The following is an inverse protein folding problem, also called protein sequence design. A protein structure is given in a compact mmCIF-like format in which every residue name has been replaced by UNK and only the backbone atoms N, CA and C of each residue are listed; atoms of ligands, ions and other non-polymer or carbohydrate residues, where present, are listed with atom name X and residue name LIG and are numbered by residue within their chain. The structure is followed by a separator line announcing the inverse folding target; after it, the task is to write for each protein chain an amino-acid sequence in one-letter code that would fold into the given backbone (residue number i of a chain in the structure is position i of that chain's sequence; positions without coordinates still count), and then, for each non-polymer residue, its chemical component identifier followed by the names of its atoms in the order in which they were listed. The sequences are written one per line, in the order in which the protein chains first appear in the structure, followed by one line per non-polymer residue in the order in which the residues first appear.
data_IF_386488428951
#
_entry.id   IF_386488428951
#
_cell.length_a   1.000
_cell.length_b   1.000
_cell.length_c   1.000
_cell.angle_alpha   90.00
_cell.angle_beta   90.00
_cell.angle_gamma   90.00
#
_symmetry.space_group_name_H-M   'P 1'
#
loop_
_entity.id
_entity.type
_entity.pdbx_description
1 polymer ?
#
# COMPACT_ATOMS: atom_id res chain seq x y z
N UNK A 1 -28.98 -11.85 -1.01
CA UNK A 1 -27.60 -11.95 -0.65
C UNK A 1 -27.61 -13.41 0.08
N UNK A 2 -27.28 -14.61 -0.53
CA UNK A 2 -27.55 -15.52 -0.03
C UNK A 2 -26.78 -15.47 1.66
N UNK A 3 -27.24 -16.44 2.31
CA UNK A 3 -26.24 -16.44 3.43
C UNK A 3 -24.87 -17.26 3.44
N UNK A 4 -23.65 -16.35 3.95
CA UNK A 4 -22.19 -17.13 3.60
C UNK A 4 -22.52 -18.67 4.14
N UNK A 5 -21.73 -19.63 3.47
CA UNK A 5 -21.73 -20.83 3.91
C UNK A 5 -21.33 -21.28 5.23
N UNK A 6 -22.08 -21.86 6.24
CA UNK A 6 -21.39 -22.13 7.31
C UNK A 6 -20.51 -23.30 7.26
N UNK A 7 -19.27 -23.00 7.81
CA UNK A 7 -18.14 -24.03 7.41
C UNK A 7 -17.82 -24.77 8.83
N UNK A 8 -17.47 -25.72 9.30
CA UNK A 8 -16.56 -26.04 10.66
C UNK A 8 -15.49 -25.33 11.08
N UNK A 9 -15.10 -25.54 12.12
CA UNK A 9 -13.81 -25.17 13.10
C UNK A 9 -13.15 -26.11 13.82
N UNK A 10 -12.09 -25.96 13.66
CA UNK A 10 -11.02 -27.44 14.25
C UNK A 10 -10.16 -26.64 15.34
N UNK A 11 -9.94 -26.86 16.45
CA UNK A 11 -9.16 -26.67 17.48
C UNK A 11 -7.31 -27.59 16.83
N UNK A 12 -6.33 -26.77 17.57
CA UNK A 12 -4.78 -27.09 16.88
C UNK A 12 -5.07 -28.66 17.24
N UNK A 13 -5.11 -28.89 18.78
CA UNK A 13 -5.41 -29.87 19.34
C UNK A 13 -5.96 -31.08 18.66
N UNK A 14 -7.22 -31.26 18.54
CA UNK A 14 -8.38 -31.76 17.78
C UNK A 14 -7.65 -32.46 16.21
N UNK A 15 -7.16 -31.32 15.30
CA UNK A 15 -6.37 -31.66 14.33
C UNK A 15 -5.32 -32.38 14.55
N UNK A 16 -4.39 -31.85 15.49
CA UNK A 16 -3.04 -33.21 15.30
C UNK A 16 -3.78 -34.27 16.11
N UNK A 17 -5.04 -34.35 16.69
CA UNK A 17 -5.06 -35.78 16.94
C UNK A 17 -5.59 -36.44 15.59
N UNK A 18 -6.31 -36.03 14.67
CA UNK A 18 -6.82 -36.57 13.40
C UNK A 18 -5.98 -36.81 12.53
N UNK A 19 -4.54 -36.12 12.37
CA UNK A 19 -3.48 -36.33 11.80
C UNK A 19 -2.65 -37.49 11.61
N UNK A 20 -2.69 -37.89 12.85
CA UNK A 20 -2.29 -39.26 13.79
C UNK A 20 -3.08 -40.52 13.33
N UNK A 21 -4.38 -40.52 12.66
CA UNK A 21 -4.83 -41.32 12.04
C UNK A 21 -4.76 -41.90 10.53
N UNK A 22 -5.22 -42.61 10.76
CA UNK A 22 -5.03 -43.38 8.56
C UNK A 22 -5.91 -42.52 7.99
N UNK A 23 -7.16 -41.40 8.41
CA UNK A 23 -8.24 -40.94 7.63
C UNK A 23 -7.85 -39.20 8.10
N UNK A 24 -6.38 -38.92 7.78
CA UNK A 24 -6.23 -37.63 8.16
C UNK A 24 -6.67 -36.51 7.17
N UNK A 25 -7.17 -35.55 7.25
CA UNK A 25 -7.42 -34.34 6.31
C UNK A 25 -6.21 -33.73 5.61
N UNK A 26 -7.13 -33.14 4.14
CA UNK A 26 -5.27 -32.91 3.49
C UNK A 26 -5.71 -31.37 4.35
N UNK A 27 -4.51 -31.13 4.59
CA UNK A 27 -3.61 -29.82 5.28
C UNK A 27 -3.68 -28.93 4.07
N UNK A 28 -4.47 -27.46 3.77
CA UNK A 28 -4.12 -26.44 3.07
C UNK A 28 -3.82 -25.19 3.21
N UNK A 29 -2.75 -24.56 3.50
CA UNK A 29 -1.92 -23.25 4.08
C UNK A 29 -2.45 -22.86 2.41
N UNK A 30 -3.66 -21.56 2.90
CA UNK A 30 -3.81 -20.41 1.98
C UNK A 30 -3.66 -18.66 1.93
N UNK A 31 -2.16 -18.81 2.61
CA UNK A 31 -1.09 -17.74 2.62
C UNK A 31 -0.66 -17.74 1.35
N UNK A 32 0.27 -16.94 1.24
CA UNK A 32 1.29 -16.52 -0.41
C UNK A 32 2.08 -17.88 0.13
N UNK A 33 2.84 -18.36 -1.51
CA UNK A 33 3.72 -19.17 -1.71
C UNK A 33 5.08 -18.68 -1.01
N UNK A 34 5.33 -17.60 -1.01
CA UNK A 34 6.59 -16.91 -0.18
C UNK A 34 6.43 -17.16 1.05
N UNK A 35 5.34 -16.92 2.24
CA UNK A 35 4.88 -17.23 2.88
C UNK A 35 4.60 -18.99 3.61
N UNK A 36 4.52 -19.42 2.91
CA UNK A 36 4.66 -21.04 2.80
C UNK A 36 5.41 -21.34 2.47
N UNK A 37 6.56 -21.17 2.32
CA UNK A 37 8.32 -21.44 1.61
C UNK A 37 8.75 -21.35 3.17
N UNK A 38 8.30 -20.20 4.06
CA UNK A 38 9.05 -19.62 5.25
C UNK A 38 8.76 -20.59 6.41
N UNK A 39 7.00 -20.96 6.24
CA UNK A 39 6.59 -21.07 7.39
C UNK A 39 5.31 -22.12 7.52
N UNK A 40 5.12 -23.29 7.60
CA UNK A 40 3.35 -23.81 7.05
C UNK A 40 3.71 -25.14 7.97
N UNK A 41 2.35 -25.91 8.21
CA UNK A 41 2.18 -27.43 9.42
C UNK A 41 2.96 -27.94 8.36
N UNK A 42 3.41 -29.56 8.79
CA UNK A 42 4.02 -30.57 8.78
C UNK A 42 2.74 -31.18 7.10
N UNK A 43 3.04 -31.69 6.13
CA UNK A 43 2.50 -31.86 5.40
C UNK A 43 1.88 -31.58 4.81
N UNK A 44 1.78 -29.62 5.14
CA UNK A 44 0.23 -29.48 4.35
C UNK A 44 0.62 -28.95 2.94
N UNK A 45 -0.08 -28.77 1.57
CA UNK A 45 -0.37 -28.43 0.54
C UNK A 45 -0.52 -26.59 0.50
N UNK A 46 0.39 -25.98 -0.38
CA UNK A 46 -0.29 -24.34 -0.69
C UNK A 46 -1.28 -24.55 -1.48
N UNK A 47 -2.27 -23.53 -1.82
CA UNK A 47 -3.39 -22.87 -2.34
C UNK A 47 -3.75 -21.38 -2.28
N UNK A 48 -2.93 -20.46 -2.74
CA UNK A 48 -2.63 -18.59 -2.08
C UNK A 48 -4.30 -18.65 -2.54
N UNK A 49 -5.34 -18.43 -1.32
CA UNK A 49 -6.46 -18.60 -1.99
C UNK A 49 -6.56 -16.63 -2.41
N UNK A 50 -5.98 -15.72 -2.52
CA UNK A 50 -5.80 -14.30 -3.23
C UNK A 50 -5.19 -14.63 -4.81
N UNK A 51 -5.03 -15.90 -5.13
CA UNK A 51 -4.92 -16.55 -6.54
C UNK A 51 -6.17 -16.29 -6.93
N UNK A 52 -6.35 -16.12 -8.45
CA UNK A 52 -7.70 -16.25 -9.51
C UNK A 52 -7.52 -17.84 -9.51
N UNK A 53 -6.76 -18.54 -9.97
CA UNK A 53 -6.37 -19.70 -9.81
C UNK A 53 -6.75 -20.53 -8.40
N UNK A 54 -7.12 -20.11 -7.76
CA UNK A 54 -7.11 -20.71 -6.17
C UNK A 54 -8.01 -22.39 -6.37
N UNK A 55 -9.22 -21.89 -7.12
CA UNK A 55 -10.37 -23.25 -7.48
C UNK A 55 -9.50 -24.37 -8.57
N UNK A 56 -8.64 -23.85 -9.28
CA UNK A 56 -7.95 -24.86 -10.23
C UNK A 56 -7.46 -25.33 -9.41
N UNK A 57 -6.33 -25.37 -8.34
CA UNK A 57 -4.71 -25.48 -7.77
C UNK A 57 -5.81 -26.08 -6.73
N UNK A 58 -6.88 -26.14 -5.97
CA UNK A 58 -7.75 -26.98 -5.08
C UNK A 58 -8.06 -28.62 -5.58
N UNK A 59 -8.70 -27.97 -6.71
CA UNK A 59 -9.26 -29.16 -7.96
C UNK A 59 -8.02 -30.34 -8.19
N UNK A 60 -6.48 -29.87 -8.47
CA UNK A 60 -5.39 -30.60 -8.52
C UNK A 60 -5.17 -31.06 -7.20
N UNK A 61 -5.10 -30.20 -6.12
CA UNK A 61 -5.04 -30.99 -5.08
C UNK A 61 -5.70 -31.92 -4.19
N UNK A 62 -7.12 -31.66 -4.82
CA UNK A 62 -8.24 -32.39 -3.80
C UNK A 62 -8.90 -32.84 -5.11
N UNK A 63 -8.97 -33.51 -6.24
CA UNK A 63 -10.07 -33.82 -7.47
C UNK A 63 -11.51 -34.50 -6.85
N UNK A 64 -11.69 -34.81 -5.67
CA UNK A 64 -12.66 -35.89 -4.72
C UNK A 64 -13.28 -34.57 -3.81
N UNK A 65 -14.10 -34.13 -3.53
CA UNK A 65 -14.60 -32.95 -3.38
C UNK A 65 -15.35 -33.28 -1.81
N UNK A 66 -15.77 -35.05 -1.99
CA UNK A 66 -15.84 -35.32 -0.58
C UNK A 66 -14.34 -35.99 0.53
N UNK A 67 -13.21 -35.38 -0.06
CA UNK A 67 -12.47 -35.26 0.75
C UNK A 67 -12.37 -34.47 1.83
N UNK A 68 -11.93 -35.00 2.77
CA UNK A 68 -11.97 -34.00 4.24
C UNK A 68 -10.51 -33.09 4.07
N UNK A 69 -11.29 -31.96 4.08
CA UNK A 69 -10.14 -30.34 4.12
C UNK A 69 -9.72 -29.76 4.91
N UNK A 70 -8.74 -29.85 5.82
CA UNK A 70 -8.81 -28.36 6.55
C UNK A 70 -8.03 -27.03 6.34
N UNK A 71 -8.23 -26.15 6.28
CA UNK A 71 -7.77 -24.84 5.67
C UNK A 71 -7.15 -23.94 6.62
N UNK A 72 -5.92 -23.82 6.84
CA UNK A 72 -5.59 -22.46 7.66
C UNK A 72 -5.40 -21.42 7.26
N UNK A 73 -5.06 -20.22 7.71
CA UNK A 73 -4.20 -18.72 7.65
C UNK A 73 -3.10 -18.50 8.88
N UNK A 74 -2.95 -17.44 8.79
CA UNK A 74 -1.93 -16.84 9.89
C UNK A 74 -2.53 -16.78 10.97
N UNK A 75 -3.46 -16.45 11.76
CA UNK A 75 -3.72 -16.44 12.79
C UNK A 75 -4.97 -15.62 12.91
N UNK A 76 -6.10 -15.93 14.13
CA UNK A 76 -7.61 -15.80 14.61
C UNK A 76 -8.04 -14.36 13.63
N UNK A 77 -6.94 -13.48 14.02
CA UNK A 77 -7.65 -11.69 13.42
C UNK A 77 -8.14 -11.55 11.96
N UNK A 78 -7.14 -12.75 10.99
CA UNK A 78 -6.68 -12.84 9.42
C UNK A 78 -8.12 -13.89 8.94
N UNK A 79 -8.65 -13.62 7.81
CA UNK A 79 -10.04 -13.89 7.16
C UNK A 79 -9.20 -15.09 5.96
N UNK A 80 -8.46 -15.27 5.72
CA UNK A 80 -7.89 -15.83 4.37
C UNK A 80 -8.66 -17.30 4.66
N UNK A 81 -8.52 -18.33 5.25
CA UNK A 81 -8.86 -19.76 5.48
C UNK A 81 -10.38 -19.45 5.71
N UNK A 82 -11.14 -18.42 6.53
CA UNK A 82 -12.88 -18.53 6.34
C UNK A 82 -12.99 -18.16 4.75
N UNK A 83 -12.03 -16.94 4.06
CA UNK A 83 -12.70 -16.96 2.86
C UNK A 83 -12.29 -18.26 1.83
N UNK A 84 -11.07 -18.74 1.97
CA UNK A 84 -10.63 -20.10 1.32
C UNK A 84 -12.12 -21.01 1.07
N UNK A 85 -12.68 -21.06 2.51
CA UNK A 85 -13.58 -22.07 3.17
C UNK A 85 -14.84 -22.33 1.98
N UNK A 86 -14.92 -20.61 2.44
CA UNK A 86 -16.47 -20.10 1.48
C UNK A 86 -16.04 -20.62 0.29
N UNK A 87 -15.37 -20.28 -0.38
CA UNK A 87 -14.92 -20.16 -1.80
C UNK A 87 -15.01 -21.89 -2.05
N UNK A 88 -14.27 -22.49 -1.39
CA UNK A 88 -14.40 -24.35 -1.41
C UNK A 88 -15.70 -24.78 -1.29
N UNK A 89 -16.72 -24.48 -0.13
CA UNK A 89 -18.26 -24.60 -0.35
C UNK A 89 -19.10 -24.44 -1.63
N UNK A 90 -18.50 -23.22 -1.90
CA UNK A 90 -19.55 -22.56 -3.18
C UNK A 90 -18.97 -23.14 -4.06
N UNK A 91 -17.67 -24.22 -4.50
CA UNK A 91 -17.48 -25.10 -5.40
C UNK A 91 -18.12 -26.10 -5.51
N UNK A 92 -18.74 -26.54 -4.28
CA UNK A 92 -19.26 -28.05 -3.98
C UNK A 92 -18.62 -29.03 -3.27
N UNK A 93 -17.45 -28.36 -2.82
CA UNK A 93 -16.44 -29.37 -1.54
C UNK A 93 -17.34 -29.49 -0.07
N UNK A 94 -17.50 -30.79 -0.08
CA UNK A 94 -18.55 -31.31 1.07
C UNK A 94 -18.15 -31.22 2.53
N UNK A 95 -16.66 -31.23 2.90
CA UNK A 95 -16.20 -31.49 4.08
C UNK A 95 -15.01 -30.69 4.47
N UNK A 96 -15.41 -29.29 4.52
CA UNK A 96 -14.37 -28.48 4.45
C UNK A 96 -14.61 -27.80 6.56
N UNK A 97 -13.14 -28.13 6.67
CA UNK A 97 -13.09 -27.30 8.13
C UNK A 97 -12.03 -25.91 8.22
N UNK A 98 -12.03 -24.98 8.70
CA UNK A 98 -11.14 -23.88 9.41
C UNK A 98 -10.18 -24.10 10.72
N UNK A 99 -9.00 -24.45 10.47
CA UNK A 99 -7.90 -24.73 11.70
C UNK A 99 -8.27 -22.94 12.46
N UNK A 100 -8.86 -23.10 13.90
CA UNK A 100 -8.82 -21.96 14.47
C UNK A 100 -7.89 -21.35 14.96
N UNK A 101 -7.62 -20.06 14.88
CA UNK A 101 -6.34 -19.11 14.86
C UNK A 101 -5.40 -19.96 14.24
N UNK A 102 -5.18 -20.41 12.93
CA UNK A 102 -4.31 -20.56 11.87
C UNK A 102 -2.96 -21.01 12.98
N UNK A 103 -1.81 -20.84 12.24
CA UNK A 103 -0.67 -21.08 12.21
C UNK A 103 -0.32 -20.41 13.73
N UNK A 104 -0.46 -19.40 14.47
CA UNK A 104 -0.27 -18.65 15.21
C UNK A 104 -0.76 -19.94 16.47
N UNK A 105 -2.20 -20.00 16.50
CA UNK A 105 -2.59 -21.25 17.11
C UNK A 105 -1.99 -22.87 17.63
N UNK A 106 -1.27 -23.24 16.17
CA UNK A 106 -0.83 -24.13 16.14
C UNK A 106 0.71 -24.46 17.01
N UNK A 107 1.40 -22.94 16.53
CA UNK A 107 2.39 -23.06 17.27
C UNK A 107 2.45 -22.80 18.39
N UNK A 108 1.12 -22.13 19.14
CA UNK A 108 0.94 -21.73 20.02
C UNK A 108 0.74 -23.03 21.26
N UNK A 109 0.13 -23.99 20.61
CA UNK A 109 -0.13 -25.29 21.41
C UNK A 109 1.30 -26.36 21.20
N UNK A 110 2.19 -25.83 20.71
CA UNK A 110 3.26 -26.60 20.84
C UNK A 110 3.74 -27.62 19.63
N UNK A 111 2.59 -27.71 18.93
CA UNK A 111 3.06 -28.64 17.72
C UNK A 111 4.19 -27.86 16.81
N UNK A 112 4.74 -28.60 15.71
CA UNK A 112 5.87 -28.66 14.85
C UNK A 112 5.23 -27.85 13.93
N UNK A 113 6.53 -26.86 12.96
CA UNK A 113 6.16 -26.37 12.04
C UNK A 113 7.31 -26.83 11.33
N UNK A 114 7.07 -26.88 9.28
CA UNK A 114 7.94 -26.90 8.73
C UNK A 114 8.06 -26.02 7.80
N UNK A 115 9.00 -25.84 7.43
CA UNK A 115 9.93 -24.30 6.38
C UNK A 115 11.08 -23.88 6.77
N UNK A 116 11.83 -22.86 6.00
CA UNK A 116 13.12 -22.28 6.05
C UNK A 116 13.20 -21.45 7.23
N UNK A 117 12.60 -20.72 7.90
CA UNK A 117 11.84 -19.83 8.54
C UNK A 117 11.04 -19.92 10.13
N UNK A 118 10.70 -21.33 10.41
CA UNK A 118 9.62 -21.86 11.24
C UNK A 118 9.39 -20.85 12.54
N UNK A 119 10.38 -20.03 13.01
CA UNK A 119 10.15 -19.49 14.15
C UNK A 119 9.65 -18.13 14.22
N UNK A 120 9.36 -17.49 12.66
CA UNK A 120 9.51 -15.46 12.81
C UNK A 120 7.55 -15.53 12.83
N UNK A 121 7.35 -16.15 13.38
CA UNK A 121 5.69 -15.62 13.62
C UNK A 121 5.62 -14.54 14.04
N UNK A 122 6.60 -13.88 14.50
CA UNK A 122 6.35 -12.76 15.44
C UNK A 122 6.26 -11.21 14.92
N UNK A 123 6.73 -11.19 13.56
CA UNK A 123 6.74 -9.88 12.70
C UNK A 123 5.26 -9.77 12.67
N UNK A 124 5.28 -8.54 12.76
CA UNK A 124 4.03 -7.99 12.18
C UNK A 124 4.01 -7.29 10.81
N UNK A 125 3.70 -8.07 9.63
CA UNK A 125 3.69 -7.59 8.51
C UNK A 125 3.38 -6.49 7.97
N UNK A 126 2.43 -5.87 9.00
CA UNK A 126 1.85 -4.42 8.72
C UNK A 126 2.56 -3.45 9.19
N UNK A 127 4.26 -3.51 9.68
CA UNK A 127 4.55 -2.64 10.01
C UNK A 127 6.04 -2.40 9.07
N UNK A 128 6.39 -1.36 8.70
CA UNK A 128 6.91 -0.89 7.76
C UNK A 128 8.80 -1.05 8.30
N UNK A 129 9.71 -2.11 7.97
CA UNK A 129 11.11 -2.07 8.93
C UNK A 129 11.75 -1.47 7.87
N UNK A 130 12.18 0.15 8.82
CA UNK A 130 13.43 0.98 8.61
C UNK A 130 14.54 0.76 9.14
N UNK A 131 15.56 0.07 8.26
CA UNK A 131 17.13 -0.04 8.72
C UNK A 131 17.51 1.32 8.96
N UNK A 132 18.69 1.05 9.63
CA UNK A 132 19.42 2.29 10.61
C UNK A 132 20.63 2.53 8.96
N UNK A 133 19.77 2.95 7.76
CA UNK A 133 20.19 3.27 6.55
C UNK A 133 19.79 5.18 5.99
N UNK A 134 20.62 4.88 4.83
CA UNK A 134 20.29 5.70 3.48
C UNK A 134 19.23 5.55 2.59
N UNK A 135 18.58 5.44 2.92
CA UNK A 135 17.50 5.74 1.26
C UNK A 135 17.65 6.47 0.33
N UNK A 136 17.83 6.57 -1.26
CA UNK A 136 17.97 7.11 -1.75
C UNK A 136 16.86 6.72 -3.19
N UNK A 137 16.41 7.97 -3.55
CA UNK A 137 14.95 7.59 -4.28
C UNK A 137 15.17 7.66 -5.57
N UNK A 138 14.77 5.93 -6.32
CA UNK A 138 14.87 5.88 -7.40
C UNK A 138 13.76 6.93 -8.60
N UNK A 139 14.17 7.76 -8.91
CA UNK A 139 13.48 9.26 -9.62
C UNK A 139 13.25 8.40 -10.74
N UNK A 140 13.44 7.36 -11.44
CA UNK A 140 13.33 7.09 -12.46
C UNK A 140 11.30 6.64 -12.33
N UNK A 141 11.67 5.40 -10.93
CA UNK A 141 10.04 4.75 -10.99
C UNK A 141 9.21 5.59 -9.84
N UNK A 142 9.53 6.86 -9.27
CA UNK A 142 9.08 7.50 -8.66
C UNK A 142 7.90 9.11 -9.15
N UNK A 143 6.84 9.20 -9.22
CA UNK A 143 6.14 10.19 -9.39
C UNK A 143 4.89 10.79 -8.40
N UNK A 144 5.09 11.91 -8.64
CA UNK A 144 3.85 13.15 -8.13
C UNK A 144 3.19 13.33 -9.28
N UNK A 145 1.87 12.83 -8.97
CA UNK A 145 0.31 13.12 -9.68
C UNK A 145 -0.29 14.89 -8.54
N UNK A 146 -0.67 15.46 -10.03
CA UNK A 146 -1.83 16.45 -9.65
C UNK A 146 -3.27 16.45 -9.71
N UNK A 147 -3.78 16.65 -9.07
CA UNK A 147 -5.50 17.34 -9.36
C UNK A 147 -5.52 18.44 -9.32
N UNK A 148 -5.76 19.36 -10.18
CA UNK A 148 -6.29 20.79 -10.27
C UNK A 148 -7.49 20.97 -10.60
N UNK A 149 -8.46 21.82 -10.14
CA UNK A 149 -9.93 21.84 -10.25
C UNK A 149 -10.36 23.31 -10.37
N UNK A 150 -11.54 23.52 -11.19
CA UNK A 150 -12.22 24.60 -11.14
C UNK A 150 -13.64 24.14 -11.06
N UNK A 151 -14.92 25.28 -11.04
CA UNK A 151 -16.14 24.59 -10.91
C UNK A 151 -17.12 24.00 -12.33
N UNK A 152 -16.15 24.04 -13.30
CA UNK A 152 -16.93 22.99 -14.31
C UNK A 152 -15.84 22.27 -14.95
N UNK A 153 -14.68 21.60 -14.33
CA UNK A 153 -13.99 20.90 -14.71
C UNK A 153 -12.47 20.43 -13.45
N UNK A 154 -11.38 19.60 -14.37
CA UNK A 154 -10.32 19.35 -13.52
C UNK A 154 -9.48 18.65 -14.69
N UNK A 155 -8.28 19.03 -14.09
CA UNK A 155 -6.97 18.87 -15.01
C UNK A 155 -5.81 18.11 -14.02
N UNK A 156 -5.58 17.15 -14.99
CA UNK A 156 -4.56 16.27 -14.06
C UNK A 156 -3.32 15.75 -14.69
N UNK A 157 -2.05 15.61 -14.28
CA UNK A 157 -0.51 15.33 -14.46
C UNK A 157 0.01 14.79 -13.97
N UNK A 158 1.80 15.20 -14.00
CA UNK A 158 2.55 14.29 -13.18
C UNK A 158 3.83 15.53 -13.16
N UNK A 159 5.04 15.25 -11.64
CA UNK A 159 5.61 15.87 -11.62
C UNK A 159 6.96 14.63 -11.38
N UNK A 160 8.17 14.95 -11.74
CA UNK A 160 9.07 14.37 -11.56
C UNK A 160 10.22 14.83 -10.41
N UNK A 161 10.76 13.85 -9.64
CA UNK A 161 11.56 14.63 -8.40
C UNK A 161 13.12 14.33 -9.16
N UNK A 162 13.95 15.21 -9.12
CA UNK A 162 15.12 15.45 -9.34
C UNK A 162 16.02 14.59 -8.82
N UNK A 163 15.47 14.54 -7.38
CA UNK A 163 16.79 14.21 -6.71
C UNK A 163 15.91 14.20 -5.40
N UNK A 164 16.61 12.96 -4.36
CA UNK A 164 15.52 12.38 -3.23
C UNK A 164 16.43 11.97 -2.32
N UNK A 165 16.31 11.89 -0.67
CA UNK A 165 16.45 10.47 -0.15
C UNK A 165 15.93 10.96 1.19
N UNK A 166 16.01 9.96 2.09
CA UNK A 166 15.30 9.97 3.51
C UNK A 166 16.79 9.20 4.06
N UNK A 167 17.29 10.04 5.48
CA UNK A 167 18.17 9.15 6.07
C UNK A 167 17.63 8.54 7.49
N UNK A 168 17.96 7.66 7.70
CA UNK A 168 17.65 7.03 9.19
C UNK A 168 18.75 6.68 9.87
N UNK A 169 19.91 7.29 9.81
CA UNK A 169 20.79 6.43 10.16
C UNK A 169 20.94 6.84 11.98
N UNK A 170 20.50 8.11 12.20
CA UNK A 170 20.17 8.19 13.37
C UNK A 170 18.86 7.93 13.88
N UNK A 171 18.87 7.98 15.28
CA UNK A 171 17.26 8.36 16.03
C UNK A 171 16.13 9.04 15.31
N UNK A 172 16.77 10.15 14.49
CA UNK A 172 15.58 10.71 14.09
C UNK A 172 15.55 10.80 12.70
N UNK A 173 14.78 10.43 11.76
CA UNK A 173 14.58 10.28 10.43
C UNK A 173 14.47 11.74 9.75
N UNK A 174 15.23 12.19 9.00
CA UNK A 174 15.29 13.01 8.12
C UNK A 174 15.48 13.00 6.30
N UNK A 175 15.00 13.63 5.96
CA UNK A 175 15.42 13.83 4.58
C UNK A 175 14.71 15.17 3.78
N UNK A 176 15.41 14.53 2.33
CA UNK A 176 15.30 16.02 1.46
C UNK A 176 14.55 15.57 0.19
N UNK A 177 13.37 16.16 -0.94
CA UNK A 177 12.78 15.44 -1.51
C UNK A 177 12.68 16.53 -2.57
N UNK A 178 13.39 16.90 -4.10
CA UNK A 178 13.29 17.93 -4.89
C UNK A 178 12.94 17.22 -6.26
N UNK A 179 11.90 18.48 -6.22
CA UNK A 179 10.09 18.52 -7.43
C UNK A 179 11.39 19.70 -8.65
N UNK A 180 11.61 19.05 -9.52
CA UNK A 180 11.29 19.39 -10.79
C UNK A 180 10.04 20.15 -11.34
N UNK A 181 10.01 21.52 -10.98
CA UNK A 181 9.13 22.10 -11.17
C UNK A 181 8.68 22.52 -13.32
N UNK A 182 9.52 22.16 -13.59
CA UNK A 182 9.75 22.18 -15.04
C UNK A 182 9.37 20.83 -15.74
N UNK A 183 9.45 20.11 -15.05
CA UNK A 183 9.10 18.18 -15.69
C UNK A 183 7.44 18.16 -15.82
N UNK A 184 6.48 19.30 -15.50
CA UNK A 184 5.32 19.46 -14.88
C UNK A 184 4.73 19.09 -16.54
N UNK A 185 3.86 17.81 -16.48
CA UNK A 185 2.80 17.55 -17.61
C UNK A 185 1.18 17.44 -17.10
N UNK A 186 0.63 17.64 -18.66
CA UNK A 186 -0.75 17.65 -18.00
C UNK A 186 -0.72 15.72 -19.01
N UNK A 187 -1.92 15.62 -18.47
CA UNK A 187 -2.26 13.84 -18.93
C UNK A 187 -3.94 14.17 -19.46
N UNK A 188 -4.52 15.35 -18.32
CA UNK A 188 -6.37 15.79 -18.96
C UNK A 188 -6.41 15.92 -20.31
N UNK A 189 -5.56 16.78 -20.92
CA UNK A 189 -5.52 17.31 -22.15
C UNK A 189 -4.82 16.87 -23.28
N UNK A 190 -4.18 15.02 -22.83
CA UNK A 190 -3.85 14.98 -24.31
C UNK A 190 -3.95 14.68 -25.45
N UNK A 191 -3.15 15.46 -26.35
CA UNK A 191 -3.52 15.65 -27.79
C UNK A 191 -4.42 16.88 -28.20
N UNK A 192 -5.33 17.69 -27.08
CA UNK A 192 -5.80 18.64 -27.24
C UNK A 192 -5.44 20.20 -27.89
N UNK A 193 -5.34 21.07 -28.60
CA UNK A 193 -4.24 22.11 -28.51
C UNK A 193 -4.25 22.98 -27.40
N UNK A 194 -4.75 22.91 -27.05
CA UNK A 194 -5.26 23.60 -25.06
C UNK A 194 -3.90 23.18 -24.09
N UNK A 195 -3.34 21.73 -24.12
CA UNK A 195 -2.65 21.22 -23.42
C UNK A 195 -1.30 21.91 -23.27
N UNK A 196 -0.81 22.36 -24.28
CA UNK A 196 0.52 22.98 -24.28
C UNK A 196 0.10 24.68 -23.67
N UNK A 197 -0.94 25.18 -23.88
CA UNK A 197 -1.46 26.33 -23.31
C UNK A 197 -1.52 26.47 -21.97
N UNK A 198 -2.28 25.37 -21.08
CA UNK A 198 -2.13 25.00 -19.94
C UNK A 198 -0.97 24.64 -19.54
N UNK A 199 0.30 23.96 -20.07
CA UNK A 199 1.60 23.81 -19.09
C UNK A 199 2.42 25.10 -19.23
N UNK A 200 2.13 26.22 -20.64
CA UNK A 200 3.03 27.37 -20.52
C UNK A 200 2.16 28.16 -18.93
N UNK A 201 1.27 28.33 -19.00
CA UNK A 201 0.69 28.98 -17.94
C UNK A 201 1.13 28.49 -16.40
N UNK A 202 1.14 27.46 -15.98
CA UNK A 202 1.57 26.44 -14.71
C UNK A 202 2.94 26.85 -14.78
N UNK A 203 3.61 26.85 -16.15
CA UNK A 203 5.14 27.52 -16.03
C UNK A 203 5.53 29.16 -15.52
N UNK A 204 4.88 30.00 -15.74
CA UNK A 204 4.81 31.19 -15.85
C UNK A 204 4.60 32.09 -14.24
N UNK A 205 4.22 33.00 -13.89
CA UNK A 205 3.97 33.77 -13.32
C UNK A 205 3.14 33.77 -12.15
N UNK A 206 2.30 33.84 -13.27
CA UNK A 206 0.47 33.12 -12.13
C UNK A 206 0.76 31.88 -11.61
N UNK A 207 1.38 30.78 -11.80
CA UNK A 207 1.61 30.26 -10.81
C UNK A 207 2.81 30.05 -10.42
N UNK A 208 3.85 28.15 -11.15
CA UNK A 208 5.14 28.04 -10.69
C UNK A 208 6.40 29.28 -10.56
N UNK A 209 5.88 29.89 -12.00
CA UNK A 209 7.42 30.77 -12.53
C UNK A 209 8.55 30.22 -12.31
N UNK A 210 8.57 29.17 -13.03
CA UNK A 210 9.87 28.12 -12.73
C UNK A 210 11.17 28.95 -13.51
N UNK A 211 11.18 29.81 -14.09
CA UNK A 211 11.95 30.95 -14.41
C UNK A 211 12.94 31.62 -13.71
N UNK A 212 12.44 31.21 -12.27
CA UNK A 212 12.95 31.95 -11.25
C UNK A 212 13.13 31.17 -9.51
N UNK A 213 11.98 30.08 -9.64
CA UNK A 213 11.70 28.81 -8.73
C UNK A 213 11.76 27.73 -9.69
N UNK A 214 13.19 27.18 -9.85
CA UNK A 214 12.35 25.78 -10.85
C UNK A 214 11.93 24.76 -10.32
N UNK A 215 12.29 25.08 -8.66
CA UNK A 215 12.15 23.49 -8.27
C UNK A 215 11.72 23.61 -6.86
N UNK A 216 10.21 22.98 -5.97
CA UNK A 216 9.81 22.73 -4.94
C UNK A 216 10.77 21.88 -4.13
N UNK A 217 10.98 22.21 -2.78
CA UNK A 217 11.70 20.89 -1.88
C UNK A 217 11.27 20.64 -1.05
N UNK A 218 10.62 19.31 -0.55
CA UNK A 218 9.99 19.10 0.29
C UNK A 218 11.08 18.35 1.56
N UNK A 219 11.27 19.14 3.04
CA UNK A 219 11.95 18.70 4.11
C UNK A 219 11.52 17.72 4.71
N UNK A 220 11.54 16.44 5.15
CA UNK A 220 11.25 15.92 5.55
C UNK A 220 12.13 15.63 7.15
N UNK A 221 11.57 15.95 8.61
CA UNK A 221 11.40 16.36 9.59
C UNK A 221 11.05 15.12 11.16
N UNK A 222 10.28 13.91 10.12
CA UNK A 222 9.64 13.19 11.58
C UNK A 222 8.59 12.39 10.88
N UNK A 223 9.03 10.85 10.96
CA UNK A 223 7.91 10.09 10.95
C UNK A 223 7.42 9.69 12.25
N UNK A 224 6.17 9.77 12.12
CA UNK A 224 5.28 8.89 12.91
C UNK A 224 4.41 7.81 12.43
N UNK A 225 4.85 6.75 13.15
CA UNK A 225 3.71 5.76 12.99
C UNK A 225 2.09 6.06 13.48
N UNK A 226 0.72 5.45 12.73
CA UNK A 226 -0.45 5.85 12.63
C UNK A 226 -0.51 4.36 13.30
N UNK A 227 -1.50 4.50 15.02
CA UNK A 227 -1.73 3.35 15.01
C UNK A 227 -2.75 2.67 14.53
N UNK A 228 -2.92 1.29 14.48
CA UNK A 228 -3.78 0.73 13.73
C UNK A 228 -3.70 0.76 12.48
N UNK A 229 -2.78 1.47 11.47
CA UNK A 229 -1.90 1.47 10.61
C UNK A 229 -1.80 -0.20 9.34
N UNK A 230 -2.15 -0.12 8.27
CA UNK A 230 -1.95 -1.49 7.41
C UNK A 230 -1.31 -1.14 6.50
N UNK A 231 -0.92 -1.76 5.79
CA UNK A 231 -0.46 -1.98 4.41
C UNK A 231 -1.34 -1.78 3.58
N UNK A 232 -3.04 -1.84 3.61
CA UNK A 232 -3.72 -1.21 2.92
C UNK A 232 -4.28 0.44 3.25
N UNK A 233 -4.02 0.66 4.29
CA UNK A 233 -4.09 2.38 4.90
C UNK A 233 -2.70 2.87 4.95
N UNK A 234 -2.60 4.86 5.42
CA UNK A 234 -1.88 4.82 6.01
C UNK A 234 -1.61 4.55 7.30
N UNK A 235 -0.54 3.92 7.69
CA UNK A 235 0.51 3.42 8.50
C UNK A 235 1.29 4.35 9.40
N UNK A 236 1.76 5.74 8.28
CA UNK A 236 2.84 6.56 8.53
C UNK A 236 2.47 8.30 8.51
N UNK A 237 2.71 9.29 9.85
CA UNK A 237 2.75 10.18 9.39
C UNK A 237 3.78 11.18 8.78
N UNK A 238 4.14 11.79 7.48
CA UNK A 238 5.44 12.10 7.96
C UNK A 238 4.99 13.61 7.72
N UNK A 239 5.61 14.49 8.52
CA UNK A 239 5.84 15.71 9.17
C UNK A 239 7.03 16.55 8.54
N UNK A 240 7.26 18.14 8.06
CA UNK A 240 8.24 18.62 7.69
C UNK A 240 7.48 20.06 7.24
N UNK A 241 8.55 20.43 6.28
CA UNK A 241 8.51 21.56 5.75
C UNK A 241 8.04 21.78 3.80
N UNK A 242 7.55 22.30 3.04
CA UNK A 242 7.58 22.10 1.85
C UNK A 242 8.32 23.63 1.55
N UNK A 243 9.16 23.40 0.30
CA UNK A 243 9.61 25.20 -0.06
C UNK A 243 9.07 25.10 -1.57
N UNK A 244 8.82 26.25 -2.06
CA UNK A 244 7.98 26.26 -3.25
C UNK A 244 7.83 27.88 -2.98
N UNK A 245 8.16 28.55 -4.21
CA UNK A 245 8.21 30.28 -4.82
C UNK A 245 8.69 30.79 -3.60
N UNK A 246 10.01 30.18 -3.30
CA UNK A 246 10.90 31.30 -2.27
C UNK A 246 9.92 31.67 -0.57
N UNK A 247 9.12 30.20 -0.89
CA UNK A 247 8.17 30.19 0.94
C UNK A 247 8.04 28.85 1.58
N UNK A 248 8.64 28.74 2.48
CA UNK A 248 9.04 27.30 3.20
C UNK A 248 7.61 27.69 4.46
N UNK A 249 6.68 26.92 4.47
CA UNK A 249 5.66 26.08 4.83
C UNK A 249 5.29 24.61 5.69
N UNK A 250 5.40 24.72 6.53
CA UNK A 250 4.80 23.31 7.37
C UNK A 250 3.73 22.63 6.31
N UNK A 251 3.93 20.92 6.26
CA UNK A 251 3.20 20.63 5.50
C UNK A 251 3.75 18.79 6.16
N UNK A 252 2.46 18.16 6.55
CA UNK A 252 2.01 16.80 7.21
C UNK A 252 0.97 16.26 6.25
N UNK A 253 1.39 14.93 5.90
CA UNK A 253 0.24 14.09 5.29
C UNK A 253 0.64 12.74 6.17
N UNK A 254 -0.55 12.28 5.72
CA UNK A 254 -0.48 10.39 5.98
C UNK A 254 0.34 10.09 4.78
N UNK A 255 1.40 8.64 5.04
CA UNK A 255 1.47 7.52 3.84
C UNK A 255 1.35 6.29 4.28
N UNK A 256 1.22 5.52 3.30
CA UNK A 256 1.43 4.05 3.61
C UNK A 256 3.01 3.77 2.95
N UNK A 257 3.91 3.35 4.31
CA UNK A 257 5.34 2.89 3.89
C UNK A 257 5.00 1.20 3.81
N UNK A 258 6.04 0.78 3.14
CA UNK A 258 6.22 -0.95 2.47
C UNK A 258 7.80 -1.01 2.69
N UNK A 259 7.81 -1.49 3.32
CA UNK A 259 9.55 -2.51 3.25
C UNK A 259 9.27 -3.62 1.81
N UNK A 260 10.13 -3.54 0.92
CA UNK A 260 9.79 -4.59 -0.19
C UNK A 260 10.68 -5.20 0.01
N UNK A 261 10.81 -6.50 -0.56
CA UNK A 261 11.02 -8.06 -0.44
C UNK A 261 12.86 -7.76 -0.46
N UNK A 262 13.17 -6.98 -1.39
CA UNK A 262 14.63 -6.37 -1.49
C UNK A 262 15.06 -5.73 -0.99
N UNK A 263 14.46 -5.46 0.26
CA UNK A 263 14.85 -4.05 1.32
C UNK A 263 14.71 -2.76 0.97
N UNK A 264 13.69 -2.10 -0.12
CA UNK A 264 13.74 -1.20 -0.62
C UNK A 264 12.41 -0.64 0.10
N UNK A 265 12.16 0.67 0.60
CA UNK A 265 11.17 1.07 0.46
C UNK A 265 10.15 1.86 -0.52
N UNK A 266 9.23 1.19 -0.52
CA UNK A 266 7.78 2.23 -1.09
C UNK A 266 7.51 3.01 0.02
N UNK A 267 6.86 4.18 -0.95
CA UNK A 267 6.00 4.96 -0.10
C UNK A 267 4.61 5.27 -0.79
N UNK A 268 3.51 5.55 -0.64
CA UNK A 268 2.19 6.17 -1.20
C UNK A 268 1.47 6.80 -0.03
N UNK A 269 1.31 8.43 -1.19
CA UNK A 269 0.20 9.02 -0.17
C UNK A 269 -0.52 9.79 -1.36
N UNK A 270 -1.42 10.06 -0.66
CA UNK A 270 -2.71 11.31 -1.05
C UNK A 270 -3.07 12.26 -0.17
N UNK A 271 -3.35 13.41 -0.67
CA UNK A 271 -3.71 14.13 0.11
C UNK A 271 -3.83 15.43 -0.41
N UNK A 272 -4.10 17.08 0.10
CA UNK A 272 -4.77 17.68 -0.53
C UNK A 272 -3.57 18.87 -0.16
N UNK A 273 -2.99 19.98 -0.81
CA UNK A 273 -2.28 21.10 0.07
C UNK A 273 -3.23 22.51 -0.67
N UNK A 274 -3.03 23.12 0.15
CA UNK A 274 -3.63 24.69 -0.08
C UNK A 274 -2.45 25.57 -0.90
N UNK A 275 -2.74 25.51 -2.18
CA UNK A 275 -1.31 26.19 -3.11
C UNK A 275 -0.82 27.95 -2.52
N UNK A 276 -2.23 28.01 -2.44
CA UNK A 276 -1.96 29.67 -1.29
C UNK A 276 -0.91 29.91 -0.84
N UNK A 277 -0.86 29.01 0.35
CA UNK A 277 0.18 29.00 1.59
C UNK A 277 1.58 29.31 0.67
N UNK A 278 2.02 29.09 -0.66
CA UNK A 278 3.27 29.54 -1.35
C UNK A 278 3.19 30.59 -2.22
N UNK A 279 2.22 31.67 -1.61
CA UNK A 279 1.81 32.40 -3.28
C UNK A 279 1.36 32.15 -4.33
N UNK A 280 0.88 30.73 -4.69
CA UNK A 280 -0.03 30.64 -5.89
C UNK A 280 -1.04 31.18 -6.01
N UNK A 281 -1.70 32.31 -5.85
CA UNK A 281 -2.99 33.00 -5.76
C UNK A 281 -3.70 33.16 -7.03
N UNK A 282 -3.52 32.93 -8.36
CA UNK A 282 -4.31 32.95 -9.64
C UNK A 282 -5.48 32.31 -9.35
N UNK A 283 -6.49 32.75 -9.85
CA UNK A 283 -8.13 33.01 -9.84
C UNK A 283 -8.30 32.45 -8.39
N UNK A 284 -7.67 31.99 -7.37
CA UNK A 284 -8.57 31.98 -6.01
C UNK A 284 -9.37 32.85 -5.59
N UNK A 285 -10.78 32.74 -4.89
CA UNK A 285 -11.79 33.71 -4.66
C UNK A 285 -11.42 34.34 -3.23
N UNK A 286 -10.44 33.85 -2.41
CA UNK A 286 -10.39 34.39 -1.38
C UNK A 286 -9.43 35.90 -1.65
N UNK A 287 -8.76 36.23 -2.97
CA UNK A 287 -7.87 36.92 -3.10
C UNK A 287 -8.35 37.63 -4.48
N UNK A 288 -8.96 37.47 -4.89
CA UNK A 288 -9.94 38.28 -6.04
C UNK A 288 -11.10 38.15 -6.34
N UNK A 289 -12.18 39.14 -6.76
CA UNK A 289 -13.40 39.40 -6.46
C UNK A 289 -13.60 38.97 -8.21
N UNK A 290 -14.83 38.69 -8.74
CA UNK A 290 -15.88 39.11 -9.72
C UNK A 290 -14.31 37.48 -10.84
N UNK A 291 -14.17 36.62 -10.66
CA UNK A 291 -13.08 36.18 -11.62
C UNK A 291 -14.05 35.55 -12.96
N UNK A 292 -15.11 35.28 -12.64
CA UNK A 292 -16.03 34.43 -13.95
C UNK A 292 -15.54 33.46 -14.21
N UNK A 293 -14.88 32.66 -15.54
CA UNK A 293 -14.40 31.14 -15.53
C UNK A 293 -12.86 31.23 -14.93
N UNK A 294 -12.56 32.12 -14.68
CA UNK A 294 -11.00 31.97 -14.15
C UNK A 294 -10.58 31.54 -12.97
N UNK A 295 -12.12 31.19 -12.15
CA UNK A 295 -11.79 30.50 -10.97
C UNK A 295 -10.81 28.91 -10.57
N UNK A 296 -9.95 29.31 -9.94
CA UNK A 296 -9.13 27.84 -9.84
C UNK A 296 -9.14 27.87 -8.29
N UNK A 297 -9.69 26.40 -7.82
CA UNK A 297 -9.52 25.88 -6.40
C UNK A 297 -8.28 26.58 -5.67
N UNK A 298 -8.26 26.44 -4.48
CA UNK A 298 -7.12 26.84 -3.69
C UNK A 298 -6.21 25.11 -3.22
N UNK A 299 -7.34 24.18 -3.33
CA UNK A 299 -6.77 22.54 -3.05
C UNK A 299 -6.19 22.29 -3.64
N UNK A 300 -5.25 21.36 -4.17
CA UNK A 300 -4.43 20.85 -5.19
C UNK A 300 -4.79 19.35 -4.33
N UNK A 301 -5.04 18.20 -4.91
CA UNK A 301 -5.03 16.51 -4.43
C UNK A 301 -3.28 16.56 -5.07
N UNK A 302 -2.93 16.38 -4.48
CA UNK A 302 -1.66 15.52 -4.87
C UNK A 302 -1.39 13.85 -4.48
N UNK A 303 -1.36 13.04 -5.35
CA UNK A 303 -0.61 11.58 -5.25
C UNK A 303 0.69 11.31 -5.20
N UNK A 304 1.29 10.70 -4.25
CA UNK A 304 3.04 10.33 -4.60
C UNK A 304 3.65 8.94 -4.46
N UNK A 305 4.24 8.72 -5.99
CA UNK A 305 4.39 6.35 -5.32
C UNK A 305 5.96 7.13 -5.64
N UNK A 306 6.63 7.01 -4.29
CA UNK A 306 7.99 7.19 -3.85
C UNK A 306 8.30 5.62 -3.89
N UNK A 307 10.02 5.21 -4.35
CA UNK A 307 10.31 3.86 -4.24
C UNK A 307 11.64 4.25 -4.45
N UNK A 308 12.36 3.84 -3.43
CA UNK A 308 14.50 3.72 -2.64
C UNK A 308 14.77 2.91 -4.08
N UNK A 309 15.98 3.36 -4.22
CA UNK A 309 17.25 2.46 -5.20
C UNK A 309 17.55 1.23 -3.82
#
# INVERSE_FOLDING_TARGET
MEPDPTFNRIAARDLAQQMATANKPTLVDTLSDDHFRQVHLPGAQNACVFQVTFLDRMTELVPDKDTAVVVYGSRAETRDAESAAGKLLRAGYTRVAVLEGGLAAWHAAGYPLEGTAPADLAASPHAPVIDKRRYTVDTANSIIQWVGRNPNTHHTGSLRLSEGFMDAQEEAVRGRFVIDLASIENTSLAGDPNQPVLIAHLLSDDFFWTKRFPTATFHLERLDPIVGGHLTTPNTTLSGALEMMGVRAPLQFPATLTTLPDKRLAAEAHFDIDRTRWNILYGSSRFFDHLGMHVVFDLITIQLKLVSL
#
